data_IF_006166399642
#
_entry.id   IF_006166399642
#
_cell.length_a   1.000
_cell.length_b   1.000
_cell.length_c   1.000
_cell.angle_alpha   90.00
_cell.angle_beta   90.00
_cell.angle_gamma   90.00
#
_symmetry.space_group_name_H-M   'P 1'
#
loop_
_entity.id
_entity.type
_entity.pdbx_description
1 polymer ?
#
# COMPACT_ATOMS: atom_id res chain seq x y z
N UNK A 1 -2.22 13.31 15.86
CA UNK A 1 -2.58 12.68 14.95
C UNK A 1 -1.29 11.81 14.39
N UNK A 2 -0.63 10.81 14.18
CA UNK A 2 0.76 10.69 13.56
C UNK A 2 0.38 10.06 12.23
N UNK A 3 1.17 10.76 11.52
CA UNK A 3 1.92 10.90 10.43
C UNK A 3 2.82 9.23 10.13
N UNK A 4 2.26 8.39 9.27
CA UNK A 4 3.19 7.72 8.79
C UNK A 4 4.79 7.74 8.29
N UNK A 5 5.48 7.11 8.61
CA UNK A 5 6.91 6.87 8.70
C UNK A 5 7.16 7.80 7.06
N UNK A 6 6.87 7.06 6.37
CA UNK A 6 7.86 7.68 4.67
C UNK A 6 7.05 9.47 4.47
N UNK A 7 5.94 9.37 5.30
CA UNK A 7 4.73 10.90 5.12
C UNK A 7 5.74 11.82 5.65
N UNK A 8 6.00 11.13 7.19
CA UNK A 8 7.26 12.51 7.66
C UNK A 8 8.66 12.46 7.10
N UNK A 9 9.15 11.01 6.53
CA UNK A 9 10.63 11.34 5.55
C UNK A 9 10.22 12.28 4.79
N UNK A 10 9.33 11.86 3.76
CA UNK A 10 8.81 13.59 2.59
C UNK A 10 8.42 14.56 3.16
N UNK A 11 8.48 14.88 4.58
CA UNK A 11 8.49 16.53 4.55
C UNK A 11 6.80 16.82 4.23
N UNK A 12 6.96 18.38 4.85
CA UNK A 12 5.72 19.33 4.41
C UNK A 12 5.51 19.87 2.65
N UNK A 13 6.98 19.13 1.31
CA UNK A 13 7.01 19.65 0.82
C UNK A 13 6.12 19.76 -0.45
N UNK A 14 4.65 19.38 -0.24
CA UNK A 14 3.65 19.60 -0.96
C UNK A 14 2.85 20.87 -0.69
N UNK A 15 3.32 22.02 -0.98
CA UNK A 15 1.89 23.34 -0.94
C UNK A 15 1.32 22.90 -1.67
N UNK A 16 0.37 21.86 -2.42
CA UNK A 16 -1.05 21.45 -2.69
C UNK A 16 -1.91 20.70 -1.81
N UNK A 17 -2.66 21.76 -1.20
CA UNK A 17 -3.86 21.34 -0.27
C UNK A 17 -4.02 19.99 -0.30
N UNK A 18 -3.62 19.48 0.86
CA UNK A 18 -4.46 18.37 1.77
C UNK A 18 -4.29 16.90 1.60
N UNK A 19 -2.62 16.53 1.58
CA UNK A 19 -2.45 15.61 2.10
C UNK A 19 -2.88 14.60 3.24
N UNK A 20 -3.53 13.94 3.03
CA UNK A 20 -3.69 12.82 4.27
C UNK A 20 -3.39 11.67 4.10
N UNK A 21 -2.56 11.44 5.28
CA UNK A 21 -2.20 9.99 5.68
C UNK A 21 -3.38 9.12 5.64
N UNK A 22 -3.27 7.86 5.44
CA UNK A 22 -4.01 6.48 5.38
C UNK A 22 -4.08 6.54 7.34
N UNK A 23 -2.95 6.46 7.49
CA UNK A 23 -2.58 6.04 9.02
C UNK A 23 -2.80 7.15 10.21
N UNK A 24 -3.43 8.36 9.60
CA UNK A 24 -3.84 9.45 10.68
C UNK A 24 -5.23 9.39 11.16
N UNK A 25 -5.78 8.96 10.07
CA UNK A 25 -7.28 8.99 10.51
C UNK A 25 -7.75 7.52 11.61
N UNK A 26 -8.62 7.28 12.24
CA UNK A 26 -9.64 6.10 13.22
C UNK A 26 -9.63 5.00 11.98
N UNK A 27 -10.36 6.06 10.61
CA UNK A 27 -11.20 4.86 9.52
C UNK A 27 -9.74 4.60 8.46
N UNK A 28 -9.58 3.99 8.76
CA UNK A 28 -8.33 3.25 8.23
C UNK A 28 -8.55 3.43 6.13
N UNK A 29 -8.20 4.39 5.85
CA UNK A 29 -8.09 4.48 4.15
C UNK A 29 -9.34 5.55 3.76
N UNK A 30 -10.33 5.60 4.59
CA UNK A 30 -11.47 6.49 4.38
C UNK A 30 -11.34 7.74 3.64
N UNK A 31 -9.99 8.25 3.86
CA UNK A 31 -9.78 9.72 3.34
C UNK A 31 -8.25 10.12 2.94
N UNK A 32 -7.57 8.88 1.95
CA UNK A 32 -6.13 8.79 2.02
C UNK A 32 -5.77 9.61 1.03
N UNK A 33 -5.29 11.07 0.96
CA UNK A 33 -5.08 11.32 -0.48
C UNK A 33 -3.57 11.77 -0.22
N UNK A 34 -2.82 11.11 -1.14
CA UNK A 34 -1.18 11.33 -1.58
C UNK A 34 -0.70 10.71 -0.43
N UNK A 35 -0.86 9.47 -0.02
CA UNK A 35 -0.54 9.07 1.37
C UNK A 35 1.12 8.21 0.92
N UNK A 36 2.54 8.91 1.25
CA UNK A 36 3.59 8.41 0.76
C UNK A 36 3.82 6.80 0.72
N UNK A 37 2.64 6.06 1.22
CA UNK A 37 3.15 4.77 1.77
C UNK A 37 2.30 4.07 0.74
N UNK A 38 1.15 4.32 0.92
CA UNK A 38 0.01 3.89 -0.01
C UNK A 38 0.79 4.04 -1.39
N UNK A 39 0.84 5.26 -1.89
CA UNK A 39 2.04 5.54 -3.59
C UNK A 39 2.89 4.73 -3.35
N UNK A 40 3.86 4.29 -2.76
CA UNK A 40 4.66 3.39 -3.07
C UNK A 40 4.28 1.59 -2.92
N UNK A 41 3.29 1.73 -2.14
CA UNK A 41 2.72 0.11 -2.49
C UNK A 41 1.80 0.29 -3.89
N UNK A 42 1.57 1.30 -4.26
CA UNK A 42 0.73 1.09 -5.71
C UNK A 42 1.51 1.14 -6.88
N UNK A 43 2.70 2.12 -6.24
CA UNK A 43 4.20 1.78 -7.44
C UNK A 43 4.70 0.50 -7.70
N UNK A 44 4.38 -0.82 -6.93
CA UNK A 44 4.62 -2.02 -6.66
C UNK A 44 3.67 -3.08 -7.40
N UNK A 45 2.69 -2.33 -7.70
CA UNK A 45 1.55 -3.24 -8.63
C UNK A 45 1.88 -2.98 -9.95
N UNK A 46 2.48 -4.30 -10.75
CA UNK A 46 2.88 -4.80 -11.93
C UNK A 46 1.61 -4.68 -12.83
N UNK A 47 0.63 -5.62 -12.46
CA UNK A 47 -0.88 -5.70 -13.41
C UNK A 47 -1.77 -5.04 -12.38
N UNK A 48 -2.53 -3.92 -13.03
CA UNK A 48 -3.30 -3.20 -12.46
C UNK A 48 -4.67 -3.60 -13.90
N UNK A 49 -5.72 -3.94 -13.48
CA UNK A 49 -7.29 -4.15 -13.64
C UNK A 49 -8.19 -2.94 -13.86
N UNK A 50 -8.72 -2.97 -14.46
CA UNK A 50 -9.58 -1.98 -15.09
C UNK A 50 -11.16 -2.15 -14.71
N UNK A 51 -11.87 -1.56 -13.94
CA UNK A 51 -13.46 -2.65 -13.86
C UNK A 51 -14.66 -1.03 -14.34
N UNK A 52 -15.29 -1.85 -14.50
CA UNK A 52 -16.02 -0.48 -14.80
C UNK A 52 -16.62 0.74 -14.15
N UNK A 53 -16.97 2.00 -14.54
CA UNK A 53 -16.57 3.19 -13.94
C UNK A 53 -15.40 3.68 -13.09
N UNK A 54 -14.59 3.55 -14.00
CA UNK A 54 -13.39 3.72 -13.65
C UNK A 54 -12.65 3.40 -12.42
N UNK A 55 -13.22 2.24 -11.62
CA UNK A 55 -12.81 1.59 -10.54
C UNK A 55 -11.58 0.57 -10.87
N UNK A 56 -10.41 0.71 -10.00
CA UNK A 56 -9.51 -0.23 -10.85
C UNK A 56 -8.61 -0.79 -9.67
N UNK A 57 -8.47 -2.11 -9.36
CA UNK A 57 -7.66 -3.13 -8.61
C UNK A 57 -6.49 -3.14 -9.24
N UNK A 58 -5.62 -3.70 -7.90
CA UNK A 58 -4.18 -4.57 -8.04
C UNK A 58 -4.31 -5.25 -7.54
N UNK A 59 -3.55 -6.73 -7.15
CA UNK A 59 -3.28 -7.50 -6.68
C UNK A 59 -1.53 -7.86 -6.43
N UNK A 60 -1.10 -8.38 -5.45
CA UNK A 60 0.88 -8.04 -5.43
C UNK A 60 0.71 -9.69 -4.78
N UNK A 61 1.32 -10.44 -5.03
CA UNK A 61 1.68 -11.79 -4.36
C UNK A 61 2.65 -11.62 -3.13
N UNK A 62 2.58 -11.47 -2.40
CA UNK A 62 3.18 -11.29 -1.11
C UNK A 62 3.73 -12.67 0.04
N UNK A 63 3.34 -13.88 -0.71
CA UNK A 63 3.80 -15.05 0.20
C UNK A 63 5.32 -15.27 0.33
N UNK A 64 6.26 -14.41 -0.52
CA UNK A 64 7.90 -14.31 0.26
C UNK A 64 8.22 -13.49 1.07
N UNK A 65 7.04 -12.69 1.54
CA UNK A 65 7.35 -11.97 2.47
C UNK A 65 7.00 -12.38 3.54
N UNK A 66 7.51 -12.04 4.70
CA UNK A 66 7.70 -12.65 6.35
C UNK A 66 7.08 -11.08 6.82
N UNK A 67 6.10 -11.49 7.11
CA UNK A 67 5.07 -10.43 8.01
C UNK A 67 5.55 -9.81 9.71
N UNK A 68 5.25 -8.67 9.93
CA UNK A 68 5.47 -8.68 11.67
C UNK A 68 5.28 -9.54 12.42
N UNK A 69 3.71 -10.29 11.99
CA UNK A 69 2.99 -11.32 13.16
C UNK A 69 3.85 -12.67 12.89
N UNK A 70 5.02 -12.22 11.84
CA UNK A 70 5.19 -13.90 11.03
C UNK A 70 4.46 -15.04 10.42
N UNK A 71 3.15 -14.08 10.72
CA UNK A 71 2.59 -14.79 9.06
C UNK A 71 2.86 -14.17 8.09
N UNK A 72 2.56 -15.86 7.03
CA UNK A 72 2.79 -15.69 5.73
C UNK A 72 1.09 -14.81 5.27
N UNK A 73 1.13 -13.68 4.62
CA UNK A 73 0.07 -13.50 3.13
C UNK A 73 -0.09 -13.50 2.19
N UNK A 74 -0.72 -14.19 1.83
CA UNK A 74 -0.56 -14.63 0.08
C UNK A 74 -1.11 -13.41 -0.93
N UNK A 75 -1.52 -12.46 -0.48
CA UNK A 75 -1.78 -11.16 -1.34
C UNK A 75 -2.36 -10.62 -0.82
N UNK A 76 -1.88 -9.19 -1.37
CA UNK A 76 -1.82 -7.57 -0.84
C UNK A 76 -3.13 -7.26 -2.03
N UNK A 77 -4.13 -7.24 -1.76
CA UNK A 77 -5.34 -6.70 -2.84
C UNK A 77 -5.45 -5.03 -2.18
N UNK A 78 -5.34 -4.18 -3.69
CA UNK A 78 -5.62 -2.93 -3.02
C UNK A 78 -6.86 -2.51 -4.52
N UNK A 79 -7.84 -1.19 -4.09
CA UNK A 79 -8.45 -0.75 -5.32
C UNK A 79 -8.03 0.70 -5.27
N UNK A 80 -8.83 1.27 -5.92
CA UNK A 80 -8.69 2.79 -5.56
C UNK A 80 -9.88 3.08 -7.13
N UNK A 81 -10.31 4.28 -7.01
CA UNK A 81 -11.23 5.15 -7.89
C UNK A 81 -10.14 6.17 -9.09
N UNK A 82 -10.32 5.88 -9.81
CA UNK A 82 -9.93 6.89 -10.93
C UNK A 82 -8.25 6.66 -11.05
N UNK A 83 -7.63 7.53 -12.05
CA UNK A 83 -6.10 7.64 -11.50
C UNK A 83 -5.48 8.64 -10.39
N UNK A 84 -6.20 8.51 -8.99
CA UNK A 84 -6.48 9.40 -7.93
C UNK A 84 -5.58 8.61 -7.33
N UNK A 85 -5.13 9.90 -6.38
CA UNK A 85 -3.76 9.88 -4.84
C UNK A 85 -4.38 8.83 -3.63
N UNK A 86 -5.33 8.15 -3.87
CA UNK A 86 -6.25 7.59 -2.69
C UNK A 86 -6.22 6.26 -2.96
N UNK A 87 -6.66 4.96 -2.22
CA UNK A 87 -6.76 3.55 -2.36
C UNK A 87 -8.25 3.80 -1.25
N UNK A 88 -9.58 3.14 -2.01
CA UNK A 88 -10.49 3.12 -1.50
C UNK A 88 -10.17 1.95 -0.81
N UNK A 89 -9.80 0.91 -0.77
CA UNK A 89 -9.82 -0.59 -0.65
C UNK A 89 -8.33 -1.24 -0.32
N UNK A 90 -7.93 -1.69 1.00
CA UNK A 90 -6.99 -3.03 0.83
C UNK A 90 -6.68 -3.48 2.17
N UNK A 91 -6.44 -4.76 1.47
CA UNK A 91 -6.68 -6.24 2.42
C UNK A 91 -5.05 -7.20 1.82
N UNK A 92 -4.69 -7.57 3.37
CA UNK A 92 -4.18 -8.25 2.77
C UNK A 92 -4.61 -9.81 3.26
N UNK A 93 -5.01 -11.01 1.95
CA UNK A 93 -5.76 -11.91 1.74
C UNK A 93 -4.23 -12.87 2.51
N UNK A 94 -4.75 -14.13 3.10
CA UNK A 94 -4.24 -15.64 3.48
C UNK A 94 -5.47 -16.83 3.51
N UNK A 95 -4.37 -17.87 3.26
CA UNK A 95 -5.42 -19.12 3.28
C UNK A 95 -6.42 -19.04 4.45
N UNK A 96 -5.77 -18.72 5.29
CA UNK A 96 -6.70 -19.21 6.97
C UNK A 96 -7.33 -18.47 7.81
N UNK A 97 -6.76 -16.94 7.22
CA UNK A 97 -7.24 -16.37 8.23
C UNK A 97 -8.49 -15.61 7.36
N UNK A 98 -9.37 -14.48 7.82
CA UNK A 98 -10.16 -13.75 7.22
C UNK A 98 -9.66 -12.04 6.43
N UNK A 99 -9.83 -11.98 5.19
CA UNK A 99 -9.07 -10.47 4.66
C UNK A 99 -9.14 -9.83 6.05
N UNK A 100 -7.90 -8.79 6.17
CA UNK A 100 -7.65 -7.80 7.39
C UNK A 100 -7.18 -6.69 6.44
N UNK A 101 -7.39 -5.42 6.47
CA UNK A 101 -6.46 -3.92 6.84
C UNK A 101 -4.88 -4.50 7.16
N UNK A 102 -4.27 -3.80 6.32
CA UNK A 102 -2.70 -4.11 6.66
C UNK A 102 -2.33 -2.87 7.65
N UNK A 103 -1.36 -3.17 8.82
CA UNK A 103 -1.02 -2.17 9.40
C UNK A 103 -0.08 -1.34 8.39
N UNK A 104 0.36 -0.11 8.50
CA UNK A 104 1.63 0.61 8.59
C UNK A 104 2.98 -0.30 7.99
N UNK A 105 3.52 -1.21 9.21
CA UNK A 105 4.79 -1.72 9.25
C UNK A 105 4.65 -3.06 8.47
N UNK A 106 3.52 -3.68 8.13
CA UNK A 106 2.93 -4.73 7.29
C UNK A 106 3.46 -3.94 5.67
N UNK A 107 3.18 -3.06 5.35
CA UNK A 107 3.19 -2.36 3.91
C UNK A 107 4.41 -2.03 4.10
N UNK A 108 5.48 -1.74 5.04
CA UNK A 108 6.73 -1.02 4.52
C UNK A 108 7.69 -2.31 4.46
N UNK A 109 7.33 -3.46 5.07
CA UNK A 109 7.80 -4.72 4.88
C UNK A 109 7.96 -5.25 3.71
N UNK A 110 6.93 -5.07 2.97
CA UNK A 110 6.41 -5.61 1.49
C UNK A 110 6.75 -4.46 0.83
N UNK A 111 7.01 -3.39 0.94
CA UNK A 111 7.67 -2.20 0.03
C UNK A 111 9.39 -2.58 -0.04
N UNK A 112 10.25 -3.19 1.26
CA UNK A 112 11.48 -3.30 1.25
C UNK A 112 11.60 -4.73 0.66
N UNK A 113 10.96 -5.56 0.74
CA UNK A 113 11.19 -6.57 0.31
C UNK A 113 11.20 -6.68 -1.31
N UNK A 114 10.24 -5.98 -1.84
CA UNK A 114 10.03 -6.01 -3.62
C UNK A 114 10.95 -4.83 -3.75
N UNK A 115 11.78 -3.66 -3.27
CA UNK A 115 12.61 -3.15 -3.63
C UNK A 115 13.90 -3.46 -3.80
N UNK A 116 13.95 -4.28 -2.98
CA UNK A 116 15.45 -5.39 -2.60
C UNK A 116 15.38 -6.17 -3.54
N UNK A 117 14.46 -6.95 -4.23
CA UNK A 117 14.12 -8.00 -4.92
C UNK A 117 14.22 -7.18 -6.27
N UNK A 118 13.82 -5.97 -6.74
CA UNK A 118 14.39 -5.31 -7.78
C UNK A 118 15.87 -4.80 -8.22
N UNK A 119 16.41 -4.99 -7.03
CA UNK A 119 18.06 -4.00 -7.30
C UNK A 119 18.64 -5.33 -7.24
N UNK A 120 18.27 -6.98 -7.13
CA UNK A 120 19.03 -7.66 -7.37
C UNK A 120 18.42 -8.61 -8.72
N UNK A 121 17.48 -8.14 -9.56
CA UNK A 121 17.34 -8.10 -10.80
C UNK A 121 17.89 -7.30 -11.89
N UNK A 122 18.33 -6.31 -11.30
CA UNK A 122 19.32 -5.18 -12.39
C UNK A 122 20.70 -5.67 -12.51
N UNK A 123 21.47 -6.42 -11.11
CA UNK A 123 22.56 -7.16 -11.03
C UNK A 123 22.90 -7.99 -11.78
N UNK A 124 22.49 -8.66 -12.22
CA UNK A 124 22.37 -9.59 -12.95
C UNK A 124 22.42 -9.21 -15.06
#
# INVERSE_FOLDING_TARGET
MALCSMCQERGEKWNLGNFICAFSSIDNFKNNWNCATIDAVRKLAINIENCKDHQKYAIINISEVTLRDKSIGLSLYFSWYKQSGTVDNMYILDRKKIPRIPTEEELLEIIKYFEIKKLSMIKK
#
